data_IF_417999596520
#
_entry.id   IF_417999596520
#
_cell.length_a   1.000
_cell.length_b   1.000
_cell.length_c   1.000
_cell.angle_alpha   90.00
_cell.angle_beta   90.00
_cell.angle_gamma   90.00
#
_symmetry.space_group_name_H-M   'P 1'
#
loop_
_entity.id
_entity.type
_entity.pdbx_description
1 polymer ?
#
# COMPACT_ATOMS: atom_id res chain seq x y z
N UNK A 1 19.54 9.31 -42.89
CA UNK A 1 20.00 9.07 -41.13
C UNK A 1 18.89 8.99 -40.35
N UNK A 2 18.24 7.95 -39.82
CA UNK A 2 17.71 7.63 -38.40
C UNK A 2 16.12 7.43 -39.10
N UNK A 3 15.58 5.96 -39.14
CA UNK A 3 13.88 5.92 -39.39
C UNK A 3 13.66 6.30 -37.89
N UNK A 4 12.37 7.10 -37.75
CA UNK A 4 11.61 7.30 -36.56
C UNK A 4 9.99 6.58 -36.40
N UNK A 5 10.34 5.08 -36.14
CA UNK A 5 9.23 4.47 -36.47
C UNK A 5 8.81 3.37 -35.04
N UNK A 6 9.95 3.08 -34.52
CA UNK A 6 9.76 2.08 -33.27
C UNK A 6 9.40 2.73 -32.32
N UNK A 7 8.16 2.60 -32.29
CA UNK A 7 7.23 3.24 -30.89
C UNK A 7 7.22 1.96 -30.53
N UNK A 8 8.13 1.66 -29.50
CA UNK A 8 7.91 0.28 -28.51
C UNK A 8 6.89 0.68 -27.78
N UNK A 9 5.36 -0.28 -27.74
CA UNK A 9 4.23 0.09 -27.12
C UNK A 9 4.63 -0.20 -25.54
N UNK A 10 4.52 0.33 -24.66
CA UNK A 10 4.56 0.15 -23.50
C UNK A 10 4.00 -1.12 -22.94
N UNK A 11 5.04 -2.16 -22.42
CA UNK A 11 4.48 -3.64 -22.05
C UNK A 11 3.32 -3.41 -21.27
N UNK A 12 2.08 -4.30 -21.57
CA UNK A 12 0.50 -4.13 -20.97
C UNK A 12 1.22 -4.88 -19.44
N UNK A 13 1.07 -3.98 -18.07
CA UNK A 13 0.90 -4.32 -16.93
C UNK A 13 0.41 -5.90 -17.07
N UNK A 14 1.03 -7.27 -16.27
CA UNK A 14 0.40 -8.44 -16.33
C UNK A 14 0.42 -8.13 -14.57
N UNK A 15 -0.68 -7.96 -14.05
CA UNK A 15 -0.41 -7.95 -12.36
C UNK A 15 -0.59 -9.41 -12.13
N UNK A 16 0.09 -9.88 -10.91
CA UNK A 16 0.03 -11.15 -10.73
C UNK A 16 -0.57 -10.91 -9.01
N UNK A 17 -1.86 -11.23 -9.18
CA UNK A 17 -2.87 -11.45 -8.41
C UNK A 17 -2.61 -12.07 -6.87
N UNK A 18 -1.70 -12.58 -6.65
CA UNK A 18 -1.20 -13.52 -5.70
C UNK A 18 0.24 -12.34 -4.81
N UNK A 19 0.62 -11.91 -4.72
CA UNK A 19 1.12 -10.46 -3.96
C UNK A 19 1.16 -9.55 -3.29
N UNK A 20 0.39 -9.56 -2.29
CA UNK A 20 -0.24 -9.09 -1.47
C UNK A 20 1.04 -8.17 -0.50
N UNK A 21 1.27 -6.83 -0.39
CA UNK A 21 2.40 -6.74 0.11
C UNK A 21 1.87 -6.44 1.62
N UNK A 22 2.50 -7.28 2.38
CA UNK A 22 2.15 -7.06 3.79
C UNK A 22 3.12 -6.35 4.61
N UNK A 23 2.61 -5.80 5.28
CA UNK A 23 3.34 -4.65 6.65
C UNK A 23 2.58 -5.17 7.92
N UNK A 24 3.63 -5.20 8.82
CA UNK A 24 3.99 -5.15 10.66
C UNK A 24 3.60 -3.95 10.99
N UNK A 25 2.61 -3.66 11.65
CA UNK A 25 2.80 -2.33 12.38
C UNK A 25 2.81 -2.87 13.78
N UNK A 26 3.08 -1.17 14.54
CA UNK A 26 2.95 -1.18 16.02
C UNK A 26 1.49 -0.46 16.79
N UNK A 27 1.05 0.41 16.06
CA UNK A 27 -0.38 1.05 16.05
C UNK A 27 -1.63 0.68 15.72
N UNK A 28 -2.50 0.99 15.95
CA UNK A 28 -3.86 0.57 15.51
C UNK A 28 -4.26 1.38 14.85
N UNK A 29 -3.77 2.42 14.72
CA UNK A 29 -3.89 3.99 13.73
C UNK A 29 -2.59 4.29 13.20
N UNK A 30 -3.07 4.14 11.46
CA UNK A 30 -2.03 4.20 10.65
C UNK A 30 -2.36 5.43 9.47
N UNK A 31 -1.38 6.18 9.51
CA UNK A 31 -1.61 6.65 7.75
C UNK A 31 -0.79 6.20 6.32
N UNK A 32 -1.63 5.64 5.81
CA UNK A 32 -1.27 5.26 4.68
C UNK A 32 -1.03 6.51 2.43
N UNK A 33 -0.14 6.39 2.20
CA UNK A 33 0.02 7.24 1.22
C UNK A 33 0.72 6.74 -0.07
N UNK A 34 1.08 5.04 0.20
CA UNK A 34 1.83 4.65 -1.13
C UNK A 34 2.61 4.16 -0.91
N UNK A 35 3.44 5.31 0.21
CA UNK A 35 4.83 5.06 0.67
C UNK A 35 5.90 5.85 -0.87
N UNK A 36 5.66 6.48 -2.29
CA UNK A 36 5.89 7.18 -3.20
C UNK A 36 5.51 8.62 -3.27
N UNK A 37 5.45 8.87 -1.30
CA UNK A 37 5.41 10.68 -2.10
C UNK A 37 3.92 10.82 -3.18
N UNK A 38 4.58 11.48 -3.55
CA UNK A 38 3.15 12.14 -4.92
C UNK A 38 2.81 11.16 -6.05
N UNK A 39 3.36 10.27 -6.29
CA UNK A 39 3.58 8.73 -6.76
C UNK A 39 2.34 7.97 -6.52
N UNK A 40 2.09 7.92 -4.86
CA UNK A 40 1.50 7.25 -4.57
C UNK A 40 -0.43 7.16 -4.61
N UNK A 41 -0.92 7.37 -3.35
CA UNK A 41 -2.24 7.82 -3.03
C UNK A 41 -2.68 9.21 -2.30
N UNK A 42 -3.59 9.53 -2.37
CA UNK A 42 -4.06 10.89 -1.14
C UNK A 42 -3.71 10.17 0.29
N UNK A 43 -2.80 10.79 1.11
CA UNK A 43 -2.57 10.17 2.53
C UNK A 43 -4.60 9.97 3.12
N UNK A 44 -4.52 8.56 3.95
CA UNK A 44 -5.31 8.41 4.38
C UNK A 44 -5.04 7.80 5.67
N UNK A 45 -6.42 7.62 6.57
CA UNK A 45 -5.74 7.40 8.13
C UNK A 45 -6.68 6.09 8.23
N UNK A 46 -6.21 4.96 8.59
CA UNK A 46 -6.96 4.13 8.67
C UNK A 46 -6.81 3.43 10.38
N UNK A 47 -7.85 2.56 10.92
CA UNK A 47 -7.77 1.92 12.11
C UNK A 47 -7.73 0.46 11.77
N UNK A 48 -7.48 -0.80 12.28
CA UNK A 48 -7.02 -1.64 12.26
C UNK A 48 -7.88 -2.18 13.78
N UNK A 49 -9.50 -2.52 12.95
CA UNK A 49 -10.14 -3.06 14.35
C UNK A 49 -9.98 -4.65 14.95
N UNK A 50 -9.27 -5.52 14.53
CA UNK A 50 -8.83 -6.80 14.96
C UNK A 50 -7.66 -7.04 14.96
N UNK A 51 -7.37 -7.38 13.97
CA UNK A 51 -5.47 -7.96 13.57
C UNK A 51 -5.24 -7.42 12.23
N UNK A 52 -5.82 -6.77 11.49
CA UNK A 52 -5.58 -6.64 10.23
C UNK A 52 -6.25 -5.61 9.68
N UNK A 53 -6.22 -4.80 8.46
CA UNK A 53 -6.66 -3.60 7.74
C UNK A 53 -6.07 -3.74 6.70
N UNK A 54 -6.83 -3.20 5.28
CA UNK A 54 -6.41 -3.20 4.03
C UNK A 54 -6.38 -1.62 3.81
N UNK A 55 -5.15 -0.70 2.74
CA UNK A 55 -5.70 0.28 2.06
C UNK A 55 -6.50 0.03 0.82
N UNK A 56 -7.28 1.02 0.41
CA UNK A 56 -8.20 0.62 -0.60
C UNK A 56 -7.32 1.53 -2.18
N UNK A 57 -6.53 2.04 -1.98
CA UNK A 57 -5.80 2.54 -2.85
C UNK A 57 -4.60 1.83 -3.62
N UNK A 58 -3.72 1.10 -2.47
CA UNK A 58 -2.53 0.41 -3.21
C UNK A 58 -2.52 -0.80 -2.52
N UNK A 59 -3.95 -1.24 -1.77
CA UNK A 59 -4.22 -2.87 -1.56
C UNK A 59 -3.17 -3.21 -0.68
N UNK A 60 -1.91 -2.60 0.14
CA UNK A 60 -1.13 -2.73 1.03
C UNK A 60 -2.14 -3.41 2.49
N UNK A 61 -2.24 -4.86 2.83
CA UNK A 61 -2.11 -5.09 3.91
C UNK A 61 -1.58 -5.04 5.16
N UNK A 62 -2.23 -3.78 6.40
CA UNK A 62 -1.32 -3.62 7.83
C UNK A 62 -1.84 -4.86 8.50
N UNK A 63 -1.03 -5.42 9.54
CA UNK A 63 -1.59 -6.28 10.40
C UNK A 63 -0.47 -5.72 11.46
N UNK A 64 -1.91 -5.75 12.57
CA UNK A 64 -0.91 -5.04 14.07
C UNK A 64 0.33 -6.44 14.52
N UNK A 65 0.98 -5.99 14.83
CA UNK A 65 2.18 -6.86 15.77
C UNK A 65 1.08 -7.30 16.99
N UNK A 66 1.27 -8.45 16.97
CA UNK A 66 0.35 -9.03 18.61
C UNK A 66 1.08 -8.77 20.17
N UNK A 67 2.49 -8.20 20.18
CA UNK A 67 3.07 -7.75 21.16
C UNK A 67 2.62 -6.11 21.24
N UNK A 68 2.18 -5.37 20.10
CA UNK A 68 1.86 -4.14 20.44
C UNK A 68 0.77 -3.28 21.67
N UNK A 69 0.97 -2.28 22.45
CA UNK A 69 0.38 -1.96 23.22
C UNK A 69 -0.62 -1.52 23.02
N UNK A 70 -2.14 -1.75 23.51
CA UNK A 70 -2.80 -1.16 23.36
C UNK A 70 -3.34 0.21 23.43
N UNK A 71 -2.54 1.23 22.81
CA UNK A 71 -3.05 2.56 23.17
C UNK A 71 -3.87 2.81 22.32
N UNK A 72 -5.36 3.32 23.44
CA UNK A 72 -6.73 3.50 22.90
C UNK A 72 -6.82 4.92 24.34
N UNK A 73 -5.60 5.71 23.87
CA UNK A 73 -6.37 6.95 24.62
C UNK A 73 -6.76 7.68 23.61
N UNK A 74 -7.87 8.20 24.51
CA UNK A 74 -9.39 9.00 23.83
C UNK A 74 -8.70 10.37 24.41
#
# INVERSE_FOLDING_TARGET
>A
MQDLTKHQPNPTPHPVLGLIETIVVDSRVLSCDGGLGALGHPRVFLRIADHQTFCPYCSRLFVLNPEATSGDTH
#
